data_IF_601546061020
#
_entry.id   IF_601546061020
#
_cell.length_a   1.000
_cell.length_b   1.000
_cell.length_c   1.000
_cell.angle_alpha   90.00
_cell.angle_beta   90.00
_cell.angle_gamma   90.00
#
_symmetry.space_group_name_H-M   'P 1'
#
loop_
_entity.id
_entity.type
_entity.pdbx_description
1 polymer ?
#
# COMPACT_ATOMS: atom_id res chain seq x y z
N UNK A 1 -4.85 -38.69 15.46
CA UNK A 1 -4.51 -37.99 14.41
C UNK A 1 -2.95 -37.43 14.42
N UNK A 2 -1.78 -38.09 13.49
CA UNK A 2 -1.28 -37.71 13.30
C UNK A 2 -0.83 -35.81 12.93
N UNK A 3 -0.19 -34.84 13.70
CA UNK A 3 0.08 -33.81 12.95
C UNK A 3 0.45 -33.30 11.56
N UNK A 4 0.79 -32.97 11.30
CA UNK A 4 1.11 -32.81 9.71
C UNK A 4 2.47 -32.02 10.25
N UNK A 5 3.44 -32.64 9.74
CA UNK A 5 4.58 -32.05 9.51
C UNK A 5 4.92 -31.00 8.65
N UNK A 6 5.58 -29.88 9.33
CA UNK A 6 6.40 -28.36 9.01
C UNK A 6 6.12 -28.48 7.88
N UNK A 7 7.08 -29.65 7.18
CA UNK A 7 7.20 -29.39 5.36
C UNK A 7 6.25 -30.13 4.86
N UNK A 8 5.13 -30.45 5.44
CA UNK A 8 3.48 -30.58 4.39
C UNK A 8 3.35 -30.35 4.22
N UNK A 9 3.08 -29.24 5.63
CA UNK A 9 2.36 -27.75 6.00
C UNK A 9 2.88 -26.41 4.32
N UNK A 10 4.49 -26.64 4.41
CA UNK A 10 5.24 -25.48 3.84
C UNK A 10 4.70 -25.60 2.10
N UNK A 11 4.34 -27.26 1.52
CA UNK A 11 4.13 -27.82 0.25
C UNK A 11 2.73 -27.28 0.06
N UNK A 12 2.06 -27.40 1.00
CA UNK A 12 0.44 -26.81 1.04
C UNK A 12 0.26 -25.13 0.66
N UNK A 13 1.26 -24.38 0.85
CA UNK A 13 1.73 -22.75 0.41
C UNK A 13 2.14 -22.33 -0.84
N UNK A 14 2.94 -23.43 -1.78
CA UNK A 14 3.51 -23.09 -2.43
C UNK A 14 2.86 -22.40 -3.52
N UNK A 15 2.08 -22.93 -3.95
CA UNK A 15 1.06 -22.24 -5.16
C UNK A 15 0.71 -20.40 -4.58
N UNK A 16 0.76 -20.33 -3.68
CA UNK A 16 0.21 -19.38 -2.98
C UNK A 16 1.50 -18.37 -2.82
N UNK A 17 2.42 -18.74 -2.81
CA UNK A 17 4.22 -17.98 -2.96
C UNK A 17 3.99 -17.63 -4.09
N UNK A 18 3.72 -18.37 -5.28
CA UNK A 18 4.11 -18.25 -6.55
C UNK A 18 3.25 -17.12 -7.21
N UNK A 19 2.04 -17.46 -6.76
CA UNK A 19 0.81 -16.55 -7.60
C UNK A 19 1.17 -14.72 -6.80
N UNK A 20 1.55 -15.28 -5.04
CA UNK A 20 1.91 -13.61 -4.59
C UNK A 20 3.06 -13.30 -5.42
N UNK A 21 4.27 -14.16 -5.58
CA UNK A 21 5.24 -13.25 -6.36
C UNK A 21 5.32 -13.15 -7.82
N UNK A 22 4.24 -13.32 -8.77
CA UNK A 22 3.82 -13.42 -9.32
C UNK A 22 3.50 -12.01 -9.36
N UNK A 23 2.50 -11.71 -9.02
CA UNK A 23 1.39 -10.93 -8.51
C UNK A 23 1.98 -9.39 -8.32
N UNK A 24 3.21 -9.70 -6.97
CA UNK A 24 4.13 -8.46 -6.94
C UNK A 24 4.76 -7.98 -8.03
N UNK A 25 5.66 -8.90 -8.44
CA UNK A 25 6.37 -8.69 -10.06
C UNK A 25 5.54 -7.96 -10.88
N UNK A 26 4.43 -8.25 -11.56
CA UNK A 26 3.36 -7.82 -12.29
C UNK A 26 3.30 -5.94 -11.70
N UNK A 27 2.42 -6.11 -10.57
CA UNK A 27 2.18 -4.70 -10.31
C UNK A 27 3.62 -3.80 -9.96
N UNK A 28 4.80 -4.22 -9.54
CA UNK A 28 5.77 -3.81 -9.73
C UNK A 28 6.27 -3.12 -10.82
N UNK A 29 6.60 -4.42 -11.60
CA UNK A 29 6.82 -3.46 -12.91
C UNK A 29 5.92 -2.58 -13.81
N UNK A 30 4.43 -2.56 -14.18
CA UNK A 30 3.91 -1.90 -14.27
C UNK A 30 4.19 -0.88 -13.64
N UNK A 31 4.17 -0.14 -12.28
CA UNK A 31 4.45 0.73 -11.72
C UNK A 31 5.77 1.58 -11.71
N UNK A 32 6.89 0.51 -12.61
CA UNK A 32 7.91 1.40 -12.45
C UNK A 32 8.16 1.37 -14.05
N UNK A 33 7.24 0.72 -14.75
CA UNK A 33 7.02 1.19 -16.59
C UNK A 33 6.41 2.64 -16.64
N UNK A 34 5.45 2.55 -15.59
CA UNK A 34 4.40 3.99 -15.30
C UNK A 34 5.43 5.40 -15.18
N UNK A 35 6.11 4.81 -13.99
CA UNK A 35 7.42 6.10 -13.44
C UNK A 35 8.63 6.12 -14.40
N UNK A 36 9.21 5.42 -14.60
CA UNK A 36 10.59 5.33 -15.57
C UNK A 36 10.66 5.86 -16.75
N UNK A 37 9.12 4.62 -17.80
CA UNK A 37 9.48 4.85 -19.04
C UNK A 37 8.16 5.75 -19.70
N UNK A 38 7.12 5.78 -19.29
CA UNK A 38 6.08 6.44 -19.72
C UNK A 38 6.18 8.14 -19.44
N UNK A 39 6.40 8.75 -20.57
CA UNK A 39 5.86 10.02 -20.46
C UNK A 39 4.81 10.61 -20.70
N UNK A 40 3.58 11.06 -19.43
CA UNK A 40 2.07 11.35 -19.76
C UNK A 40 1.78 12.29 -20.91
N UNK A 41 1.30 11.49 -21.85
CA UNK A 41 1.03 11.81 -23.41
C UNK A 41 -1.03 12.49 -23.25
N UNK A 42 -1.24 12.41 -22.03
CA UNK A 42 -3.09 12.88 -22.30
C UNK A 42 -2.89 14.11 -21.54
N UNK A 43 -4.68 14.63 -21.93
CA UNK A 43 -4.90 16.23 -21.71
C UNK A 43 -4.88 16.02 -19.79
N UNK A 44 -3.89 17.24 -19.70
CA UNK A 44 -3.23 17.35 -18.10
C UNK A 44 -4.85 17.88 -17.56
N UNK A 45 -5.86 18.47 -17.88
CA UNK A 45 -6.67 18.45 -17.54
C UNK A 45 -8.14 17.36 -16.73
N UNK A 46 -7.92 16.16 -17.39
CA UNK A 46 -8.65 15.14 -17.23
C UNK A 46 -7.71 14.63 -15.98
N UNK A 47 -8.69 14.19 -14.79
CA UNK A 47 -7.97 13.84 -13.62
C UNK A 47 -7.45 14.46 -12.82
N UNK A 48 -7.07 15.90 -12.86
CA UNK A 48 -6.46 16.92 -11.65
C UNK A 48 -6.85 17.08 -10.33
N UNK A 49 -8.28 16.20 -10.20
CA UNK A 49 -8.66 15.80 -8.92
C UNK A 49 -7.94 14.85 -8.34
N UNK A 50 -7.50 13.77 -8.91
CA UNK A 50 -7.33 12.67 -8.58
C UNK A 50 -5.94 12.59 -7.62
N UNK A 51 -5.04 13.17 -7.44
CA UNK A 51 -4.45 13.48 -6.25
C UNK A 51 -4.88 13.82 -4.90
N UNK A 52 -5.96 14.25 -5.10
CA UNK A 52 -6.56 14.75 -3.67
C UNK A 52 -7.38 13.58 -3.16
N UNK A 53 -8.35 12.90 -4.32
CA UNK A 53 -8.83 11.27 -4.06
C UNK A 53 -8.02 10.45 -3.47
N UNK A 54 -7.03 10.05 -4.60
CA UNK A 54 -5.72 9.09 -3.85
C UNK A 54 -5.50 9.43 -2.43
N UNK A 55 -4.98 11.06 -1.80
CA UNK A 55 -4.55 11.60 -0.57
C UNK A 55 -5.61 11.08 0.56
N UNK A 56 -7.05 11.02 0.27
CA UNK A 56 -8.28 10.68 0.96
C UNK A 56 -8.13 9.07 0.86
N UNK A 57 -7.71 8.01 0.18
CA UNK A 57 -7.84 7.01 0.06
C UNK A 57 -6.70 6.62 1.28
N UNK A 58 -5.25 7.07 1.25
CA UNK A 58 -4.34 6.49 2.00
C UNK A 58 -4.72 7.54 3.39
N UNK A 59 -5.34 8.41 4.04
CA UNK A 59 -5.67 9.13 5.19
C UNK A 59 -7.19 7.97 5.79
N UNK A 60 -7.57 7.66 4.74
CA UNK A 60 -8.72 6.20 5.44
C UNK A 60 -8.40 5.08 5.67
N UNK A 61 -7.14 4.62 4.57
CA UNK A 61 -6.42 3.98 5.28
C UNK A 61 -5.69 3.45 6.34
N UNK A 62 -5.33 4.70 6.30
CA UNK A 62 -4.37 4.71 8.03
C UNK A 62 -5.63 4.74 8.94
N UNK A 63 -6.69 5.82 9.35
CA UNK A 63 -7.59 5.68 10.09
C UNK A 63 -8.43 4.06 10.05
N UNK A 64 -8.47 3.88 9.30
CA UNK A 64 -8.91 1.69 9.63
C UNK A 64 -7.90 1.32 9.80
N UNK A 65 -6.95 1.28 9.56
CA UNK A 65 -5.61 0.38 9.93
C UNK A 65 -5.60 0.50 11.73
N UNK A 66 -5.38 1.55 11.96
CA UNK A 66 -6.15 2.24 13.67
C UNK A 66 -6.55 1.41 14.28
N UNK A 67 -8.34 1.52 13.85
CA UNK A 67 -9.03 1.13 14.61
C UNK A 67 -9.16 -0.18 14.40
N UNK A 68 -8.43 -0.82 13.14
CA UNK A 68 -8.63 -2.02 12.83
C UNK A 68 -7.72 -3.01 14.20
N UNK A 69 -6.59 -2.40 14.31
CA UNK A 69 -5.56 -2.66 15.38
C UNK A 69 -6.32 -2.60 16.95
N UNK A 70 -6.91 -1.38 17.11
CA UNK A 70 -7.84 -0.99 18.23
C UNK A 70 -8.74 -2.46 18.74
N UNK A 71 -9.39 -2.57 17.56
CA UNK A 71 -10.20 -3.41 17.59
C UNK A 71 -10.07 -5.01 17.54
N UNK A 72 -8.81 -5.42 17.07
CA UNK A 72 -8.18 -7.05 17.37
C UNK A 72 -7.73 -6.74 18.93
N UNK A 73 -7.34 -5.37 19.81
CA UNK A 73 -6.61 -5.70 21.17
C UNK A 73 -7.83 -5.98 22.01
N UNK A 74 -8.75 -5.17 21.59
CA UNK A 74 -10.36 -5.42 22.42
C UNK A 74 -11.11 -6.96 22.18
N UNK A 75 -10.41 -7.85 21.89
CA UNK A 75 -10.53 -9.43 20.79
C UNK A 75 -11.66 -9.21 19.80
N UNK A 76 -12.38 -8.46 19.37
CA UNK A 76 -13.56 -7.82 18.77
C UNK A 76 -12.69 -8.18 16.95
N UNK A 77 -12.55 -9.31 17.08
CA UNK A 77 -11.87 -10.17 15.46
C UNK A 77 -13.16 -9.69 14.91
N UNK A 78 -14.77 -10.09 14.34
CA UNK A 78 -15.40 -9.47 13.42
C UNK A 78 -15.40 -8.28 12.88
N UNK A 79 -15.13 -7.02 13.95
CA UNK A 79 -14.45 -6.22 13.80
C UNK A 79 -13.00 -5.52 13.04
N UNK A 80 -12.48 -6.39 13.68
CA UNK A 80 -11.25 -6.17 12.57
C UNK A 80 -10.76 -6.85 11.71
N UNK A 81 -11.63 -7.91 10.96
CA UNK A 81 -11.74 -8.36 9.59
C UNK A 81 -12.38 -7.56 9.00
N UNK A 82 -13.76 -6.46 9.17
CA UNK A 82 -14.53 -5.53 8.64
C UNK A 82 -13.38 -4.33 8.04
N UNK A 83 -12.86 -3.65 9.13
CA UNK A 83 -11.90 -2.91 9.24
C UNK A 83 -10.49 -3.13 8.30
N UNK A 84 -10.06 -4.40 8.33
CA UNK A 84 -8.55 -4.60 7.61
C UNK A 84 -9.17 -4.47 6.13
N UNK A 85 -10.34 -5.16 5.83
CA UNK A 85 -10.93 -5.43 4.67
C UNK A 85 -11.45 -4.09 3.60
N UNK A 86 -12.00 -2.99 4.73
CA UNK A 86 -12.32 -1.84 4.40
C UNK A 86 -10.75 -0.68 4.30
N UNK A 87 -9.94 -1.24 4.66
CA UNK A 87 -8.21 -0.78 4.87
C UNK A 87 -8.06 -1.10 3.42
N UNK A 88 -7.95 -2.40 3.29
CA UNK A 88 -7.26 -2.88 1.50
C UNK A 88 -7.76 -2.32 0.51
N UNK A 89 -9.26 -2.05 0.51
CA UNK A 89 -10.41 -1.88 0.01
C UNK A 89 -9.92 -0.55 -0.93
N UNK A 90 -9.89 0.59 0.50
CA UNK A 90 -9.01 1.88 -0.05
C UNK A 90 -8.00 1.82 -0.42
N UNK A 91 -6.56 0.82 -0.16
CA UNK A 91 -5.53 0.96 -0.22
C UNK A 91 -5.40 0.77 -1.98
N UNK A 92 -6.41 -0.29 -2.20
CA UNK A 92 -6.49 -0.69 -3.57
C UNK A 92 -6.88 0.43 -4.72
N UNK A 93 -8.30 1.44 -3.87
CA UNK A 93 -8.56 2.46 -5.12
C UNK A 93 -7.27 3.43 -4.94
N UNK A 94 -6.86 3.67 -4.09
CA UNK A 94 -5.27 4.50 -3.99
C UNK A 94 -4.70 4.13 -4.97
N UNK A 95 -4.46 2.86 -5.55
CA UNK A 95 -3.28 2.47 -6.13
C UNK A 95 -3.60 2.57 -7.85
N UNK A 96 -4.71 2.29 -8.13
CA UNK A 96 -5.65 2.10 -9.23
C UNK A 96 -5.94 3.92 -9.82
N UNK A 97 -6.64 4.83 -8.93
CA UNK A 97 -6.71 6.07 -8.70
C UNK A 97 -4.88 6.82 -9.20
N UNK A 98 -3.86 6.09 -8.11
CA UNK A 98 -2.40 6.37 -9.18
C UNK A 98 -1.98 6.05 -9.84
N UNK A 99 -2.08 4.74 -10.16
CA UNK A 99 -2.02 4.25 -12.23
C UNK A 99 -2.63 5.31 -12.92
N UNK A 100 -4.05 5.31 -12.85
CA UNK A 100 -4.70 5.74 -13.77
C UNK A 100 -4.17 7.73 -13.50
N UNK A 101 -3.94 8.27 -12.62
CA UNK A 101 -3.54 9.69 -12.97
C UNK A 101 -1.98 9.85 -13.62
N UNK A 102 -1.26 8.76 -13.14
CA UNK A 102 0.45 8.56 -13.89
C UNK A 102 0.71 8.41 -14.75
N UNK A 103 -0.34 7.66 -16.03
CA UNK A 103 -0.93 7.37 -17.12
C UNK A 103 -1.06 8.25 -17.59
N UNK A 104 -1.91 9.21 -17.35
CA UNK A 104 -1.96 10.72 -18.09
C UNK A 104 -1.63 12.08 -17.94
N UNK A 105 -0.75 11.93 -16.88
CA UNK A 105 -0.11 12.85 -16.27
C UNK A 105 1.39 12.82 -16.30
N UNK A 106 1.85 11.52 -16.29
CA UNK A 106 3.23 11.45 -16.07
C UNK A 106 3.65 11.93 -14.46
N UNK A 107 4.79 12.33 -14.08
CA UNK A 107 5.50 12.70 -12.70
C UNK A 107 5.53 13.87 -12.79
N UNK A 108 4.42 14.51 -11.98
CA UNK A 108 4.95 15.79 -10.97
C UNK A 108 6.13 16.04 -9.96
N UNK A 109 6.79 16.93 -10.78
CA UNK A 109 7.99 17.47 -10.21
C UNK A 109 7.64 18.38 -8.66
N UNK A 110 8.64 18.59 -7.98
CA UNK A 110 8.29 19.49 -6.85
C UNK A 110 8.88 20.78 -7.82
N UNK A 111 8.09 21.94 -7.25
CA UNK A 111 8.52 23.25 -7.52
C UNK A 111 9.61 23.95 -7.08
N UNK A 112 9.56 24.14 -5.53
CA UNK A 112 10.74 24.38 -4.56
C UNK A 112 11.93 24.04 -4.08
N UNK A 113 12.61 24.75 -3.95
CA UNK A 113 14.01 24.74 -3.68
C UNK A 113 14.59 24.52 -2.49
N UNK A 114 15.77 24.30 -2.30
CA UNK A 114 16.67 24.48 -0.36
C UNK A 114 16.09 22.97 0.45
N UNK A 115 16.16 23.69 1.74
CA UNK A 115 15.66 22.53 2.11
C UNK A 115 14.30 21.58 2.46
N UNK A 116 13.37 22.54 2.07
CA UNK A 116 11.87 21.50 1.72
C UNK A 116 11.77 20.48 0.47
N UNK A 117 12.54 20.96 -0.47
CA UNK A 117 12.99 20.28 -1.21
C UNK A 117 13.38 18.92 -1.06
N UNK A 118 14.60 18.75 0.00
CA UNK A 118 15.10 17.81 0.28
C UNK A 118 14.42 16.78 1.21
N UNK A 119 13.86 17.79 2.02
CA UNK A 119 12.64 16.85 3.22
C UNK A 119 11.57 16.47 2.22
N UNK A 120 11.33 16.98 1.05
CA UNK A 120 9.62 16.42 0.65
C UNK A 120 10.75 15.33 -0.30
N UNK A 121 11.89 15.13 -1.36
CA UNK A 121 12.45 13.83 -1.73
C UNK A 121 12.75 12.77 -0.87
N UNK A 122 13.06 13.08 0.81
CA UNK A 122 13.35 12.18 1.68
C UNK A 122 12.00 11.25 1.50
N UNK A 123 11.16 12.08 2.20
CA UNK A 123 9.77 11.85 2.72
C UNK A 123 9.04 10.83 1.43
N UNK A 124 9.34 11.35 -0.16
CA UNK A 124 8.59 10.27 -1.01
C UNK A 124 9.91 9.30 -1.23
N UNK A 125 10.91 9.42 -1.37
CA UNK A 125 11.58 8.13 -1.57
C UNK A 125 11.46 6.92 -0.67
N UNK A 126 11.50 7.30 0.76
CA UNK A 126 11.09 6.64 2.29
C UNK A 126 9.97 6.16 1.73
N UNK A 127 8.83 7.04 1.56
CA UNK A 127 7.25 6.21 1.06
C UNK A 127 7.49 5.25 -0.12
N UNK A 128 8.13 5.88 -1.61
CA UNK A 128 7.90 4.83 -2.25
C UNK A 128 8.57 3.52 -2.17
N UNK A 129 9.94 3.53 -1.22
CA UNK A 129 10.92 1.96 -1.15
C UNK A 129 9.74 1.15 0.24
N UNK A 130 9.06 1.86 0.98
CA UNK A 130 8.55 1.19 2.27
C UNK A 130 7.11 0.94 1.28
N UNK A 131 6.66 1.30 0.37
CA UNK A 131 5.72 0.39 -0.25
C UNK A 131 5.96 -0.65 -0.93
N UNK A 132 6.33 -0.90 -1.31
CA UNK A 132 6.96 -2.22 -2.30
C UNK A 132 6.56 -3.61 -1.70
N UNK A 133 6.61 -3.60 -0.10
CA UNK A 133 6.55 -4.39 -0.16
C UNK A 133 5.06 -4.66 0.70
N UNK A 134 4.47 -3.62 1.11
CA UNK A 134 3.07 -3.41 1.32
C UNK A 134 2.34 -4.83 0.60
N UNK A 135 1.96 -4.60 -0.94
CA UNK A 135 1.17 -5.50 -1.61
C UNK A 135 1.78 -7.18 -1.15
N UNK A 136 2.61 -7.47 -1.72
CA UNK A 136 3.06 -9.15 -0.81
C UNK A 136 2.78 -9.31 0.48
N UNK A 137 2.92 -8.54 1.07
CA UNK A 137 2.56 -8.70 2.54
C UNK A 137 0.98 -8.84 3.11
N UNK A 138 0.56 -7.75 2.74
CA UNK A 138 -0.98 -7.60 2.65
C UNK A 138 -1.71 -8.81 2.39
N UNK A 139 -1.31 -9.37 0.99
CA UNK A 139 -1.80 -10.95 0.26
C UNK A 139 -1.46 -11.76 1.48
N UNK A 140 -0.50 -11.42 1.57
CA UNK A 140 0.10 -13.28 2.75
C UNK A 140 -0.55 -12.73 4.03
N UNK A 141 -0.64 -11.78 4.76
CA UNK A 141 -1.57 -11.12 5.95
C UNK A 141 -2.98 -11.86 5.63
N UNK A 142 -3.65 -11.68 4.64
CA UNK A 142 -5.28 -12.10 4.56
C UNK A 142 -5.05 -13.55 4.04
N UNK A 143 -4.08 -14.29 3.01
CA UNK A 143 -3.89 -15.52 3.09
C UNK A 143 -4.16 -16.38 4.03
N UNK A 144 -3.07 -16.15 4.85
CA UNK A 144 -3.25 -16.86 6.10
C UNK A 144 -3.65 -16.45 7.36
N UNK A 145 -4.58 -15.53 7.29
CA UNK A 145 -5.91 -15.26 8.05
C UNK A 145 -6.90 -16.13 7.51
N UNK A 146 -7.35 -16.11 6.25
CA UNK A 146 -8.30 -17.01 5.75
C UNK A 146 -7.84 -18.52 5.99
N UNK A 147 -6.50 -18.94 6.11
CA UNK A 147 -6.32 -20.37 5.83
C UNK A 147 -6.27 -20.58 7.76
N UNK A 148 -6.52 -19.77 8.43
CA UNK A 148 -6.45 -19.89 9.98
C UNK A 148 -5.13 -19.92 10.66
N UNK A 149 -3.86 -19.94 9.91
CA UNK A 149 -2.69 -19.65 10.11
C UNK A 149 -1.95 -18.86 11.13
N UNK A 150 -2.91 -18.28 12.04
CA UNK A 150 -3.14 -17.41 13.07
C UNK A 150 -1.49 -16.48 13.77
N UNK A 151 -0.77 -17.93 14.12
CA UNK A 151 1.06 -17.51 14.46
C UNK A 151 1.51 -16.65 12.98
N UNK A 152 1.34 -17.50 11.45
CA UNK A 152 2.04 -16.90 10.78
C UNK A 152 1.38 -15.82 10.17
N UNK A 153 0.16 -15.55 10.41
CA UNK A 153 -0.36 -14.09 10.38
C UNK A 153 0.00 -13.14 11.42
N UNK A 154 0.41 -13.21 12.85
CA UNK A 154 0.78 -12.37 13.84
C UNK A 154 2.35 -12.10 12.93
N UNK A 155 3.06 -13.14 12.51
CA UNK A 155 4.47 -12.38 12.24
C UNK A 155 4.47 -11.37 11.39
N UNK A 156 3.87 -12.19 10.54
CA UNK A 156 4.04 -10.93 9.02
C UNK A 156 3.46 -9.61 9.35
N UNK A 157 2.28 -9.62 10.07
CA UNK A 157 1.22 -8.35 10.33
C UNK A 157 2.29 -7.30 11.68
N UNK A 158 3.22 -7.80 12.11
CA UNK A 158 3.73 -6.61 13.54
C UNK A 158 4.68 -6.11 12.44
N UNK A 159 4.87 -6.77 11.51
CA UNK A 159 6.06 -5.70 10.13
C UNK A 159 5.26 -5.05 9.42
N UNK A 160 4.07 -5.74 8.84
CA UNK A 160 3.15 -5.01 8.05
C UNK A 160 2.26 -4.04 8.80
N UNK A 161 2.26 -3.91 9.70
CA UNK A 161 1.26 -2.95 10.23
C UNK A 161 2.26 -1.14 10.19
N UNK A 162 2.93 -1.16 10.79
CA UNK A 162 4.20 0.29 11.03
C UNK A 162 4.74 0.60 9.51
N UNK A 163 4.87 -0.63 8.82
CA UNK A 163 5.39 0.16 7.39
C UNK A 163 3.79 0.26 6.56
N UNK A 164 2.40 -0.76 6.84
CA UNK A 164 1.44 0.14 5.99
C UNK A 164 0.83 1.53 6.60
N UNK A 165 0.71 1.69 7.75
CA UNK A 165 0.42 3.06 8.49
C UNK A 165 1.40 3.72 7.84
N UNK A 166 2.73 4.07 8.25
CA UNK A 166 3.68 4.95 7.23
C UNK A 166 3.34 5.22 6.22
N UNK A 167 3.33 4.18 5.36
CA UNK A 167 3.00 4.69 3.72
C UNK A 167 1.97 5.30 3.59
N UNK A 168 0.60 5.03 3.63
CA UNK A 168 -0.44 5.40 4.28
C UNK A 168 -0.69 6.96 4.68
N UNK A 169 0.32 7.44 6.16
CA UNK A 169 0.36 8.62 6.35
C UNK A 169 1.11 9.71 5.51
N UNK A 170 2.40 9.38 5.12
CA UNK A 170 3.50 9.50 4.26
C UNK A 170 3.29 9.91 3.02
N UNK A 171 1.93 8.92 2.27
CA UNK A 171 1.16 9.36 1.00
C UNK A 171 0.39 10.84 1.06
N UNK A 172 -0.28 11.11 2.30
CA UNK A 172 -0.93 12.16 2.40
C UNK A 172 -0.45 13.31 2.60
N UNK A 173 0.87 12.99 3.31
CA UNK A 173 2.04 14.36 3.59
C UNK A 173 2.58 14.57 2.33
N UNK A 174 3.10 13.83 1.47
CA UNK A 174 3.53 14.00 0.07
C UNK A 174 2.77 15.21 -0.72
N UNK A 175 1.22 14.13 -0.75
CA UNK A 175 0.19 15.34 -1.52
C UNK A 175 0.46 16.54 -0.73
N UNK A 176 0.60 17.28 0.35
CA UNK A 176 -0.18 18.20 1.39
C UNK A 176 1.03 18.96 1.02
N UNK A 177 2.74 18.60 0.84
CA UNK A 177 3.66 19.03 0.57
C UNK A 177 3.51 19.65 -0.88
N UNK A 178 3.11 18.68 -1.83
CA UNK A 178 3.34 19.41 -3.12
C UNK A 178 2.66 20.20 -3.41
N UNK A 179 1.29 19.88 -3.04
CA UNK A 179 -0.06 21.00 -3.16
C UNK A 179 0.10 22.45 -2.39
N UNK A 180 0.62 21.93 -1.54
CA UNK A 180 1.34 23.41 -0.42
C UNK A 180 2.42 24.30 -1.49
N UNK A 181 3.18 23.81 -2.20
CA UNK A 181 4.43 23.95 -2.73
C UNK A 181 3.72 24.99 -4.98
N UNK A 182 2.49 24.42 -5.10
CA UNK A 182 1.93 25.20 -6.20
C UNK A 182 1.05 26.09 -5.94
N UNK A 183 0.53 26.62 -4.40
CA UNK A 183 -0.12 27.66 -4.01
C UNK A 183 -1.51 27.25 -4.41
#
# INVERSE_FOLDING_TARGET
MATPTAAAEDRGDRPFWIVNGVVSVLSLSLLAYLLLLRQGAGDKTSLAFMPAVNATFNGASAVLLVLAVAAIKEKKVARHQKLMLAAFASSTFFLVGYLAYHYVHGDTRYPGTGGMRIAYLALLASHVVLSIPVVPMCLAAFYFAFRRKFVTHKKITKLLFPIWLYVSVTGVLVFLMLRSAYG
#
